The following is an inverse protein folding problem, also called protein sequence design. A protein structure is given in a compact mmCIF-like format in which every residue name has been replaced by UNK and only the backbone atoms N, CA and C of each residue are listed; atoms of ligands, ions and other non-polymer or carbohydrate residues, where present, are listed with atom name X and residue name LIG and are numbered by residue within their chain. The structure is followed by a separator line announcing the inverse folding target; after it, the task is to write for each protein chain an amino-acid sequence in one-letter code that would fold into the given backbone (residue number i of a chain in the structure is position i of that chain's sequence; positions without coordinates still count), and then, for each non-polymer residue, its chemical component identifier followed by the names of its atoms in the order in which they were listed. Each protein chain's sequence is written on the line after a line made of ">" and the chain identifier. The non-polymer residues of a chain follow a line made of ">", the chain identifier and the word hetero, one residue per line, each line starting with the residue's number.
data_IF_376502080849
#
_entry.id   IF_376502080849
#
_cell.length_a   1.000
_cell.length_b   1.000
_cell.length_c   1.000
_cell.angle_alpha   90.00
_cell.angle_beta   90.00
_cell.angle_gamma   90.00
#
_symmetry.space_group_name_H-M   'P 1'
#
loop_
_entity.id
_entity.type
_entity.pdbx_description
1 polymer ?
#
# COMPACT_ATOMS: atom_id res chain seq x y z
N UNK A 1 -17.40 -5.67 25.66
CA UNK A 1 -18.16 -7.83 25.47
C UNK A 1 -18.55 -7.73 27.01
N UNK A 2 -17.86 -7.60 28.15
CA UNK A 2 -18.22 -8.15 29.72
C UNK A 2 -19.69 -7.18 30.06
N UNK A 3 -19.47 -5.64 29.20
CA UNK A 3 -20.71 -4.54 29.36
C UNK A 3 -21.80 -4.60 28.83
N UNK A 4 -21.75 -5.55 27.73
CA UNK A 4 -23.37 -6.23 27.40
C UNK A 4 -24.20 -7.14 27.64
N UNK A 5 -23.59 -7.79 28.31
CA UNK A 5 -24.22 -9.36 28.75
C UNK A 5 -25.07 -8.80 30.40
N UNK A 6 -24.40 -7.27 31.12
CA UNK A 6 -24.95 -7.05 32.12
C UNK A 6 -26.05 -6.34 31.91
N UNK A 7 -26.17 -5.20 30.92
CA UNK A 7 -27.22 -4.87 29.51
C UNK A 7 -28.09 -5.56 29.50
N UNK A 8 -28.35 -6.40 29.12
CA UNK A 8 -29.13 -7.72 28.80
C UNK A 8 -29.97 -8.18 29.77
N UNK A 9 -29.08 -8.70 30.84
CA UNK A 9 -29.63 -9.35 32.26
C UNK A 9 -30.21 -8.20 32.68
N UNK A 10 -29.94 -6.98 33.27
CA UNK A 10 -30.69 -5.65 33.54
C UNK A 10 -32.01 -5.51 33.40
N UNK A 11 -32.21 -5.48 31.22
CA UNK A 11 -33.52 -5.62 30.53
C UNK A 11 -34.23 -7.06 30.99
N UNK A 12 -33.77 -8.02 31.15
CA UNK A 12 -34.56 -9.35 31.05
C UNK A 12 -35.39 -9.50 32.58
N UNK A 13 -34.74 -8.20 33.79
CA UNK A 13 -35.39 -8.73 34.74
C UNK A 13 -36.44 -7.74 34.82
N UNK A 14 -35.92 -6.41 34.18
CA UNK A 14 -36.92 -5.44 34.13
C UNK A 14 -38.41 -5.65 33.38
N UNK A 15 -38.41 -6.93 32.26
CA UNK A 15 -39.70 -7.38 31.53
C UNK A 15 -40.91 -8.24 32.88
N UNK A 16 -40.16 -8.58 33.79
CA UNK A 16 -41.18 -8.81 34.74
C UNK A 16 -42.37 -8.14 35.09
N UNK A 17 -42.99 -7.83 34.77
CA UNK A 17 -43.93 -7.01 35.16
C UNK A 17 -44.96 -8.02 36.23
N UNK A 18 -45.45 -7.39 37.12
CA UNK A 18 -46.32 -7.80 38.39
C UNK A 18 -47.61 -7.20 38.03
N UNK A 19 -48.17 -7.20 37.06
CA UNK A 19 -49.40 -6.79 36.57
C UNK A 19 -50.93 -7.07 38.06
N UNK A 20 -50.56 -8.20 38.62
CA UNK A 20 -51.00 -8.75 39.59
C UNK A 20 -51.46 -7.69 40.73
N UNK A 21 -50.55 -6.49 40.78
CA UNK A 21 -50.03 -5.63 42.16
C UNK A 21 -51.23 -4.27 41.84
N UNK A 22 -51.16 -3.80 40.64
CA UNK A 22 -52.27 -3.08 40.18
C UNK A 22 -53.48 -3.49 39.92
N UNK A 23 -53.85 -4.89 39.83
CA UNK A 23 -55.12 -5.41 39.74
C UNK A 23 -55.71 -5.17 41.19
N UNK A 24 -54.67 -5.55 42.12
CA UNK A 24 -55.02 -5.75 43.41
C UNK A 24 -55.40 -4.56 44.12
N UNK A 25 -54.11 -3.80 43.70
CA UNK A 25 -54.27 -1.75 44.37
C UNK A 25 -55.96 -1.27 43.91
N UNK A 26 -56.39 -1.79 42.56
CA UNK A 26 -57.26 -1.34 41.68
C UNK A 26 -58.84 -2.02 42.62
N UNK A 27 -59.10 -2.74 43.09
CA UNK A 27 -59.82 -3.35 43.65
C UNK A 27 -60.18 -3.42 45.33
N UNK A 28 -58.94 -3.03 45.85
CA UNK A 28 -59.39 -2.97 46.89
C UNK A 28 -59.05 -1.17 46.96
N UNK A 29 -58.99 -0.48 45.91
CA UNK A 29 -59.53 1.37 46.21
C UNK A 29 -60.93 1.01 45.93
N UNK A 30 -61.53 0.29 45.03
CA UNK A 30 -62.93 0.60 44.96
C UNK A 30 -63.25 0.13 46.15
N UNK A 31 -63.48 -1.12 46.99
CA UNK A 31 -63.57 -1.53 48.21
C UNK A 31 -63.62 -0.33 48.82
N UNK A 32 -62.40 0.40 49.21
CA UNK A 32 -62.82 1.36 50.27
C UNK A 32 -63.32 2.64 49.87
N UNK A 33 -63.41 2.99 48.44
CA UNK A 33 -64.20 4.21 48.29
C UNK A 33 -65.77 3.62 48.84
N UNK A 34 -66.31 2.69 48.43
CA UNK A 34 -67.51 1.72 49.14
C UNK A 34 -67.80 2.20 50.43
N UNK A 35 -67.14 1.52 51.01
CA UNK A 35 -66.72 1.66 52.68
C UNK A 35 -66.59 3.59 53.25
N UNK A 36 -66.38 4.11 52.35
CA UNK A 36 -66.10 5.75 52.90
C UNK A 36 -67.93 6.13 52.30
N UNK A 37 -68.41 5.64 51.23
CA UNK A 37 -69.64 6.33 50.81
C UNK A 37 -71.15 5.54 51.57
N UNK A 38 -70.89 4.35 52.28
CA UNK A 38 -71.70 3.23 53.14
C UNK A 38 -71.86 3.40 54.20
N UNK A 39 -70.40 3.74 54.78
CA UNK A 39 -70.25 3.55 56.35
C UNK A 39 -70.82 4.56 57.38
N UNK A 40 -70.86 6.21 56.71
CA UNK A 40 -71.52 6.95 57.63
C UNK A 40 -73.08 6.63 57.71
N UNK A 41 -73.89 6.03 56.66
CA UNK A 41 -75.15 5.86 56.75
C UNK A 41 -75.47 4.20 57.83
N UNK A 42 -74.80 3.39 57.79
CA UNK A 42 -74.54 2.49 58.67
C UNK A 42 -74.63 2.89 59.85
N UNK A 43 -73.88 3.50 59.86
CA UNK A 43 -73.64 3.92 61.68
C UNK A 43 -74.57 5.06 62.35
N UNK A 44 -75.02 5.44 61.18
CA UNK A 44 -76.04 6.78 61.47
C UNK A 44 -77.30 6.32 61.69
N UNK A 45 -78.06 5.62 60.63
CA UNK A 45 -79.16 4.93 60.49
C UNK A 45 -79.80 3.13 60.83
N UNK A 46 -78.02 2.57 61.27
CA UNK A 46 -78.87 0.85 61.69
C UNK A 46 -79.03 0.42 63.16
N UNK A 47 -79.69 0.09 63.21
CA UNK A 47 -80.34 0.16 64.91
C UNK A 47 -80.00 -1.16 65.49
N UNK A 48 -79.71 -1.98 64.42
CA UNK A 48 -79.83 -3.40 65.45
C UNK A 48 -78.13 -4.05 65.06
N UNK A 49 -77.22 -3.04 65.11
CA UNK A 49 -75.59 -4.01 65.01
C UNK A 49 -74.99 -2.92 65.71
N UNK A 50 -74.97 -1.52 65.92
CA UNK A 50 -73.96 -0.80 66.75
C UNK A 50 -74.62 0.64 66.96
N UNK A 51 -75.37 0.55 68.05
CA UNK A 51 -75.85 1.70 68.63
C UNK A 51 -74.52 2.35 69.32
N UNK A 52 -74.12 3.62 68.89
CA UNK A 52 -73.46 4.97 69.72
C UNK A 52 -74.97 5.75 69.98
N UNK A 53 -75.23 6.04 71.25
CA UNK A 53 -75.87 6.95 71.67
C UNK A 53 -75.25 8.02 71.57
N UNK A 54 -75.47 9.08 70.42
CA UNK A 54 -75.28 10.51 70.52
C UNK A 54 -76.39 11.59 70.77
N UNK A 55 -75.55 12.30 71.74
CA UNK A 55 -76.64 13.26 72.29
C UNK A 55 -76.10 14.59 71.81
N UNK A 56 -75.36 15.09 71.16
CA UNK A 56 -75.23 16.27 70.89
C UNK A 56 -74.40 16.51 69.71
N UNK A 57 -74.49 17.78 68.74
CA UNK A 57 -74.06 17.73 67.57
C UNK A 57 -72.42 17.59 66.99
N UNK A 58 -71.69 18.23 68.17
CA UNK A 58 -70.49 18.20 67.94
C UNK A 58 -69.97 17.08 67.82
N UNK A 59 -70.41 15.64 69.16
CA UNK A 59 -69.97 14.53 69.01
C UNK A 59 -70.01 13.41 67.59
N UNK A 60 -71.24 13.90 67.02
CA UNK A 60 -71.48 13.30 65.44
C UNK A 60 -70.33 13.59 64.60
N UNK A 61 -69.56 15.23 64.94
CA UNK A 61 -68.68 15.35 63.70
C UNK A 61 -67.39 14.73 63.80
N UNK A 62 -66.70 14.47 65.44
CA UNK A 62 -65.85 13.91 65.93
C UNK A 62 -65.89 12.41 65.48
N UNK A 63 -66.75 11.41 66.28
CA UNK A 63 -67.51 10.12 65.87
C UNK A 63 -67.07 10.00 64.24
N UNK A 64 -67.54 10.43 63.38
CA UNK A 64 -67.15 10.40 61.94
C UNK A 64 -66.11 10.93 60.96
N UNK A 65 -65.32 11.58 62.10
CA UNK A 65 -63.98 11.88 61.76
C UNK A 65 -63.13 10.55 61.82
N UNK A 66 -62.78 10.34 63.67
CA UNK A 66 -62.38 9.73 63.96
C UNK A 66 -62.14 8.40 63.40
N UNK A 67 -63.30 7.89 62.80
CA UNK A 67 -63.80 6.29 61.98
C UNK A 67 -63.45 6.72 60.49
N UNK A 68 -63.29 7.77 60.07
CA UNK A 68 -63.49 7.96 58.73
C UNK A 68 -61.61 8.58 58.25
N UNK A 69 -60.88 8.81 59.09
CA UNK A 69 -59.37 9.58 58.99
C UNK A 69 -58.58 8.56 58.87
N UNK A 70 -59.07 7.32 59.63
CA UNK A 70 -57.81 6.36 59.21
C UNK A 70 -58.19 5.52 58.21
N UNK A 71 -59.60 5.57 57.58
CA UNK A 71 -59.87 4.62 56.63
C UNK A 71 -59.32 5.62 55.11
N UNK A 72 -59.56 7.21 55.63
CA UNK A 72 -59.11 7.48 54.16
C UNK A 72 -57.80 8.19 54.35
N UNK A 73 -56.69 7.91 55.22
CA UNK A 73 -55.25 7.94 54.83
C UNK A 73 -55.21 6.25 54.37
N UNK A 74 -55.27 5.01 54.97
CA UNK A 74 -55.02 4.56 53.88
C UNK A 74 -55.11 4.07 52.83
N UNK A 75 -56.57 4.82 52.40
CA UNK A 75 -57.13 5.12 50.68
C UNK A 75 -55.81 5.72 50.30
N UNK A 76 -55.36 7.33 50.83
CA UNK A 76 -54.13 8.30 50.45
C UNK A 76 -52.51 7.58 50.45
N UNK A 77 -52.65 6.71 51.24
CA UNK A 77 -51.42 5.72 51.37
C UNK A 77 -51.28 4.89 49.70
N UNK A 78 -52.70 4.15 49.98
CA UNK A 78 -52.29 3.15 48.79
C UNK A 78 -52.57 3.83 47.16
N UNK A 79 -53.14 5.02 46.99
CA UNK A 79 -53.14 6.28 46.32
C UNK A 79 -51.38 6.52 45.58
N UNK A 80 -50.89 6.67 46.91
CA UNK A 80 -49.71 7.83 46.85
C UNK A 80 -48.68 6.06 46.28
N UNK A 81 -48.71 5.47 46.83
CA UNK A 81 -48.22 3.84 46.48
C UNK A 81 -48.32 3.62 44.93
N UNK A 82 -49.39 3.72 44.57
CA UNK A 82 -49.95 3.23 43.29
C UNK A 82 -49.12 4.21 41.96
N UNK A 83 -48.66 5.93 42.46
CA UNK A 83 -48.65 6.94 42.08
C UNK A 83 -47.33 6.36 41.87
N UNK A 84 -46.54 6.81 42.50
CA UNK A 84 -45.34 6.27 42.83
C UNK A 84 -44.68 5.13 41.72
N UNK A 85 -45.73 3.66 42.16
CA UNK A 85 -45.24 2.34 41.47
C UNK A 85 -45.15 2.98 39.78
N UNK A 86 -46.17 3.47 39.93
CA UNK A 86 -46.11 4.28 37.85
C UNK A 86 -45.42 4.45 37.69
N UNK A 87 -44.72 5.70 38.43
CA UNK A 87 -43.67 6.68 38.52
C UNK A 87 -42.02 5.65 38.34
N UNK A 88 -42.08 4.62 39.03
CA UNK A 88 -40.64 3.90 39.25
C UNK A 88 -41.28 2.84 37.71
N UNK A 89 -41.88 2.37 37.15
CA UNK A 89 -42.32 1.89 36.02
C UNK A 89 -41.52 2.93 34.91
N UNK A 90 -42.23 4.30 34.80
CA UNK A 90 -42.13 4.47 33.64
C UNK A 90 -40.40 5.16 33.95
N UNK A 91 -39.99 5.03 34.83
CA UNK A 91 -38.44 5.16 35.09
C UNK A 91 -37.53 4.50 34.37
N UNK A 92 -37.89 3.17 35.26
CA UNK A 92 -37.29 1.91 34.24
C UNK A 92 -37.14 1.59 32.76
N UNK A 93 -38.39 2.11 31.87
CA UNK A 93 -38.77 2.35 30.80
C UNK A 93 -37.21 3.57 30.26
N UNK A 94 -37.69 4.79 30.64
CA UNK A 94 -36.75 5.57 30.51
C UNK A 94 -35.48 5.56 30.30
N UNK A 95 -34.60 4.68 31.28
CA UNK A 95 -33.90 3.88 31.37
C UNK A 95 -33.31 3.47 30.22
N UNK A 96 -34.29 2.20 30.12
CA UNK A 96 -34.09 1.39 29.09
C UNK A 96 -33.75 2.12 27.94
N UNK A 97 -34.80 3.14 27.52
CA UNK A 97 -34.88 3.91 26.50
C UNK A 97 -33.24 4.52 26.14
N UNK A 98 -32.79 4.83 27.32
CA UNK A 98 -31.50 6.11 27.50
C UNK A 98 -30.15 4.84 26.76
N UNK A 99 -30.20 4.14 27.63
CA UNK A 99 -29.39 2.58 27.03
C UNK A 99 -28.94 2.42 25.66
N UNK A 100 -30.74 1.86 25.31
CA UNK A 100 -30.39 1.78 23.68
C UNK A 100 -30.10 2.71 22.87
N UNK A 101 -30.70 4.15 23.08
CA UNK A 101 -29.79 5.08 22.57
C UNK A 101 -28.54 5.68 22.62
N UNK A 102 -27.84 5.53 23.71
CA UNK A 102 -26.80 5.22 23.87
C UNK A 102 -25.84 4.19 23.24
N UNK A 103 -26.31 3.17 22.99
CA UNK A 103 -25.57 1.96 22.65
C UNK A 103 -25.63 2.55 20.51
N UNK A 104 -27.04 2.87 19.91
CA UNK A 104 -27.54 3.36 18.72
C UNK A 104 -26.20 4.54 18.33
N UNK A 105 -25.91 5.26 19.14
CA UNK A 105 -25.20 6.15 19.22
C UNK A 105 -24.00 6.05 18.50
N UNK A 106 -23.58 5.07 19.88
CA UNK A 106 -21.69 4.57 19.99
C UNK A 106 -21.18 3.64 18.23
N UNK A 107 -22.39 3.11 18.13
CA UNK A 107 -22.55 1.71 16.62
C UNK A 107 -22.71 2.91 15.53
N UNK A 108 -23.47 4.16 15.19
CA UNK A 108 -23.42 4.94 14.64
C UNK A 108 -21.90 5.85 13.97
N UNK A 109 -21.58 6.24 15.54
CA UNK A 109 -20.57 6.91 15.20
C UNK A 109 -19.02 5.89 14.54
N UNK A 110 -19.14 4.40 15.38
CA UNK A 110 -18.33 3.80 14.90
C UNK A 110 -17.82 3.43 13.02
N UNK A 111 -19.24 3.62 12.68
CA UNK A 111 -19.83 3.53 11.16
C UNK A 111 -19.70 4.81 11.03
N UNK A 112 -19.36 5.88 11.22
CA UNK A 112 -18.84 7.00 10.48
C UNK A 112 -17.53 7.09 11.05
N UNK A 113 -16.74 6.65 11.79
CA UNK A 113 -15.26 6.51 11.88
C UNK A 113 -14.59 5.40 10.83
N UNK A 114 -15.53 4.27 10.68
CA UNK A 114 -15.26 3.78 9.32
C UNK A 114 -15.07 4.36 7.75
N UNK A 115 -16.29 4.97 7.68
CA UNK A 115 -16.25 5.54 6.49
C UNK A 115 -15.13 6.75 5.97
N UNK A 116 -15.21 7.24 7.31
CA UNK A 116 -14.19 8.37 7.23
C UNK A 116 -12.67 8.20 7.04
N UNK A 117 -12.27 6.82 7.28
CA UNK A 117 -10.95 6.53 6.93
C UNK A 117 -11.22 5.64 5.80
N UNK A 118 -12.68 4.86 5.22
CA UNK A 118 -12.35 4.60 3.97
C UNK A 118 -12.24 5.54 2.77
N UNK A 119 -13.35 6.79 3.29
CA UNK A 119 -12.52 7.97 2.63
C UNK A 119 -11.30 8.72 2.41
N UNK A 120 -10.72 8.35 3.56
CA UNK A 120 -9.41 8.97 3.19
C UNK A 120 -8.17 7.87 3.06
N UNK A 121 -8.57 7.00 2.90
CA UNK A 121 -7.67 5.67 1.89
C UNK A 121 -7.97 6.07 1.00
N UNK A 122 -9.45 6.61 -0.03
CA UNK A 122 -10.13 6.82 -1.17
C UNK A 122 -9.22 7.81 -1.70
N UNK A 123 -9.43 8.90 -0.70
CA UNK A 123 -8.19 10.10 -1.30
C UNK A 123 -7.18 9.96 -1.19
N UNK A 124 -5.67 9.10 -0.27
CA UNK A 124 -4.97 9.09 -0.84
C UNK A 124 -4.31 7.82 -1.75
N UNK A 125 -5.33 7.22 -2.26
CA UNK A 125 -5.14 6.50 -3.53
C UNK A 125 -5.14 7.58 -4.44
N UNK A 126 -6.13 8.27 -4.40
CA UNK A 126 -6.41 9.07 -5.42
C UNK A 126 -5.04 9.55 -5.67
N UNK A 127 -4.94 10.65 -5.08
CA UNK A 127 -3.41 11.36 -4.87
C UNK A 127 -2.10 10.90 -5.43
N UNK A 128 -1.82 8.94 -4.66
CA UNK A 128 -0.85 8.56 -5.34
C UNK A 128 -1.36 7.91 -7.12
N UNK A 129 -2.31 7.36 -7.51
CA UNK A 129 -2.42 7.24 -8.37
C UNK A 129 -1.82 8.65 -9.70
N UNK A 130 -2.28 9.52 -9.17
CA UNK A 130 -2.27 11.33 -9.76
C UNK A 130 -0.89 11.33 -9.99
N UNK A 131 -0.19 11.06 -8.98
CA UNK A 131 1.11 11.54 -9.02
C UNK A 131 2.31 10.20 -9.48
N UNK A 132 1.30 9.35 -9.43
CA UNK A 132 2.36 8.17 -10.44
C UNK A 132 1.94 8.46 -11.92
N UNK A 133 0.56 8.04 -12.59
CA UNK A 133 0.50 8.71 -13.95
C UNK A 133 1.37 10.22 -14.07
N UNK A 134 1.52 11.29 -13.37
CA UNK A 134 2.18 12.29 -13.57
C UNK A 134 4.02 11.97 -13.80
N UNK A 135 4.62 11.09 -13.19
CA UNK A 135 5.86 10.79 -13.25
C UNK A 135 5.98 9.63 -14.43
N UNK A 136 5.02 8.84 -14.93
CA UNK A 136 5.09 7.86 -15.98
C UNK A 136 4.92 9.25 -17.11
N UNK A 137 4.25 10.13 -17.70
CA UNK A 137 4.27 11.26 -18.45
C UNK A 137 5.40 11.65 -18.24
N UNK A 138 6.49 12.33 -17.35
CA UNK A 138 7.26 12.92 -17.18
C UNK A 138 8.81 11.95 -17.69
N UNK A 139 8.26 10.21 -17.34
CA UNK A 139 9.04 9.55 -17.78
C UNK A 139 8.96 9.45 -19.74
N UNK A 140 7.74 9.63 -20.08
CA UNK A 140 7.21 9.51 -21.11
C UNK A 140 7.96 10.41 -21.93
N UNK A 141 8.27 12.19 -21.97
CA UNK A 141 9.04 12.95 -22.47
C UNK A 141 10.23 12.90 -21.98
N UNK A 142 10.75 12.53 -21.11
CA UNK A 142 12.28 12.46 -20.99
C UNK A 142 12.82 11.04 -22.15
N UNK A 143 11.95 10.05 -22.69
CA UNK A 143 12.42 9.26 -23.51
C UNK A 143 12.30 10.05 -24.67
N UNK A 144 11.01 10.78 -25.30
CA UNK A 144 11.17 11.15 -26.29
C UNK A 144 12.30 12.37 -26.86
N UNK A 145 12.75 13.21 -25.28
CA UNK A 145 13.79 14.10 -26.01
C UNK A 145 15.28 13.38 -26.26
N UNK A 146 15.38 12.36 -25.67
CA UNK A 146 16.51 11.97 -25.91
C UNK A 146 16.77 11.24 -27.75
N UNK A 147 17.95 11.92 -28.02
CA UNK A 147 18.01 11.98 -29.77
C UNK A 147 19.92 11.84 -29.45
N UNK A 148 20.33 11.23 -30.75
CA UNK A 148 21.45 10.70 -30.71
C UNK A 148 21.85 10.77 -32.58
N UNK A 149 22.78 12.13 -32.51
CA UNK A 149 22.93 12.03 -33.86
C UNK A 149 21.86 12.70 -35.03
N UNK A 150 21.46 12.74 -36.08
CA UNK A 150 20.18 13.57 -36.92
C UNK A 150 18.80 11.83 -37.13
N UNK A 151 19.42 10.67 -36.56
CA UNK A 151 18.89 9.97 -37.50
C UNK A 151 18.07 9.09 -36.29
N UNK A 152 18.32 9.33 -34.96
CA UNK A 152 17.81 8.31 -33.69
C UNK A 152 17.60 9.60 -32.92
N UNK A 153 15.97 9.34 -32.05
CA UNK A 153 15.62 10.12 -31.17
C UNK A 153 14.24 8.92 -30.62
N UNK A 154 13.65 9.75 -29.30
CA UNK A 154 12.75 8.73 -28.82
C UNK A 154 13.70 7.26 -28.35
N UNK A 155 12.73 6.34 -28.32
CA UNK A 155 12.91 4.77 -27.93
C UNK A 155 13.70 4.38 -29.37
N UNK A 156 14.16 4.81 -30.28
CA UNK A 156 15.02 4.09 -31.35
C UNK A 156 16.38 4.04 -31.10
N UNK A 157 17.22 4.99 -30.08
CA UNK A 157 18.15 5.72 -29.39
C UNK A 157 18.96 4.21 -29.06
N UNK A 158 18.26 3.33 -28.26
CA UNK A 158 18.60 2.24 -27.03
C UNK A 158 19.20 1.58 -27.65
N UNK A 159 18.47 0.33 -29.25
CA UNK A 159 19.63 0.26 -30.15
C UNK A 159 20.96 0.52 -30.50
N UNK A 160 21.29 1.44 -30.90
CA UNK A 160 22.36 2.16 -31.34
C UNK A 160 23.20 1.97 -29.64
N UNK A 161 22.58 2.75 -28.60
CA UNK A 161 23.12 2.78 -27.71
C UNK A 161 24.00 1.60 -27.20
N UNK A 162 23.00 0.47 -26.98
CA UNK A 162 23.63 -1.14 -26.41
C UNK A 162 24.64 -1.43 -27.57
N UNK A 163 24.35 -1.14 -28.95
CA UNK A 163 25.83 -1.57 -29.74
C UNK A 163 27.14 -0.99 -29.36
N UNK A 164 26.88 0.33 -29.05
CA UNK A 164 27.85 0.88 -28.26
C UNK A 164 29.12 0.63 -27.35
N UNK A 165 27.70 0.56 -26.15
CA UNK A 165 28.39 -0.28 -25.12
C UNK A 165 28.92 -1.32 -25.21
N UNK A 166 27.99 -2.40 -26.00
CA UNK A 166 28.95 -3.57 -26.25
C UNK A 166 30.28 -3.47 -27.44
N UNK A 167 30.31 -2.42 -28.16
CA UNK A 167 31.83 -1.76 -28.59
C UNK A 167 32.40 -1.75 -27.80
N UNK A 168 32.52 -0.39 -27.05
CA UNK A 168 33.53 -0.84 -25.89
C UNK A 168 33.49 -1.71 -24.83
N UNK A 169 32.74 -2.48 -24.84
CA UNK A 169 33.37 -3.91 -23.51
C UNK A 169 34.15 -4.83 -24.57
N UNK A 170 33.77 -5.09 -25.83
CA UNK A 170 34.46 -6.15 -26.62
C UNK A 170 35.87 -5.64 -27.30
N UNK A 171 36.55 -4.46 -27.23
CA UNK A 171 37.79 -3.47 -27.78
C UNK A 171 38.22 -4.10 -26.32
N UNK A 172 38.04 -3.66 -25.00
CA UNK A 172 38.18 -4.31 -23.96
C UNK A 172 38.83 -5.51 -23.69
N UNK A 173 37.64 -6.47 -23.84
CA UNK A 173 37.86 -7.69 -23.31
C UNK A 173 38.91 -8.60 -24.64
N UNK A 174 39.02 -8.45 -25.93
CA UNK A 174 39.72 -8.74 -26.87
C UNK A 174 41.34 -8.12 -26.66
N UNK A 175 41.38 -6.71 -25.95
CA UNK A 175 42.90 -6.28 -25.77
C UNK A 175 43.51 -6.88 -24.42
N UNK A 176 42.66 -7.36 -23.41
CA UNK A 176 43.22 -7.57 -21.92
C UNK A 176 42.71 -9.37 -21.72
N UNK A 177 42.24 -9.98 -22.29
CA UNK A 177 41.28 -11.22 -21.74
C UNK A 177 41.38 -12.26 -22.83
N UNK A 178 41.68 -12.10 -24.00
CA UNK A 178 41.99 -12.75 -25.66
C UNK A 178 43.51 -12.43 -25.81
N UNK A 179 44.07 -11.43 -25.72
CA UNK A 179 45.37 -11.25 -26.41
C UNK A 179 46.05 -11.87 -25.34
N UNK A 180 45.74 -11.30 -23.62
CA UNK A 180 46.55 -11.52 -22.66
C UNK A 180 46.53 -13.53 -22.25
N UNK A 181 45.55 -14.12 -23.11
CA UNK A 181 45.67 -15.10 -23.16
C UNK A 181 46.58 -16.40 -23.75
N UNK A 182 47.77 -15.59 -24.67
CA UNK A 182 48.41 -15.97 -25.62
C UNK A 182 49.93 -15.22 -24.53
N UNK A 183 49.94 -14.03 -24.08
CA UNK A 183 51.18 -13.45 -23.28
C UNK A 183 51.93 -14.35 -22.00
N UNK A 184 53.39 -14.09 -21.99
CA UNK A 184 53.71 -14.90 -20.85
C UNK A 184 53.43 -14.75 -20.03
N UNK A 185 52.84 -13.08 -19.84
CA UNK A 185 52.56 -12.28 -18.25
C UNK A 185 51.26 -11.64 -18.55
N UNK A 186 49.71 -12.52 -18.38
CA UNK A 186 48.83 -11.68 -18.52
C UNK A 186 48.74 -10.81 -17.35
N UNK A 187 48.00 -9.98 -18.00
CA UNK A 187 47.29 -8.59 -17.31
C UNK A 187 46.18 -9.36 -16.41
N UNK A 188 46.41 -9.53 -14.60
CA UNK A 188 45.24 -9.76 -13.93
C UNK A 188 43.76 -8.94 -13.90
N UNK A 189 43.14 -8.50 -15.16
CA UNK A 189 42.18 -7.61 -15.02
C UNK A 189 41.03 -8.56 -15.07
N UNK A 190 39.63 -8.64 -14.30
CA UNK A 190 38.47 -8.98 -14.18
C UNK A 190 37.70 -8.55 -15.49
N UNK A 191 37.04 -9.57 -15.85
CA UNK A 191 35.57 -8.88 -16.84
C UNK A 191 34.83 -7.60 -15.92
N UNK A 192 34.47 -8.13 -14.31
CA UNK A 192 34.09 -7.10 -14.14
C UNK A 192 34.54 -5.41 -14.03
N UNK A 193 35.59 -5.24 -14.07
CA UNK A 193 36.53 -4.19 -13.79
C UNK A 193 36.82 -3.73 -15.55
N UNK A 194 36.73 -4.48 -16.55
CA UNK A 194 36.55 -4.48 -17.63
C UNK A 194 35.02 -3.66 -17.89
N UNK A 195 34.11 -4.13 -17.46
CA UNK A 195 32.68 -3.94 -17.83
C UNK A 195 32.75 -2.15 -17.14
N UNK A 196 32.50 -2.46 -15.73
CA UNK A 196 32.82 -1.09 -15.36
C UNK A 196 33.15 -0.05 -16.35
N UNK A 197 34.46 -0.10 -16.84
CA UNK A 197 35.26 0.73 -17.41
C UNK A 197 34.62 0.83 -18.93
N UNK A 198 33.93 0.10 -19.60
CA UNK A 198 33.66 0.11 -20.86
C UNK A 198 32.12 0.84 -20.52
N UNK A 199 31.10 0.79 -19.45
CA UNK A 199 29.92 1.57 -18.96
C UNK A 199 30.66 2.67 -18.49
N UNK A 200 31.38 3.45 -17.83
CA UNK A 200 32.12 4.73 -17.49
C UNK A 200 32.62 5.37 -19.04
N UNK A 201 33.49 4.79 -19.63
CA UNK A 201 33.62 5.44 -21.25
C UNK A 201 32.14 5.88 -21.83
N UNK A 202 31.25 4.59 -22.14
CA UNK A 202 30.43 5.02 -22.67
C UNK A 202 29.03 6.13 -21.92
N UNK A 203 29.21 5.95 -20.54
CA UNK A 203 28.39 7.38 -20.29
C UNK A 203 29.12 8.01 -19.91
N UNK A 204 30.26 8.49 -19.55
CA UNK A 204 30.74 9.45 -19.46
C UNK A 204 31.61 10.68 -21.01
N UNK A 205 31.81 9.35 -21.67
CA UNK A 205 32.38 9.88 -23.06
C UNK A 205 34.35 9.62 -22.71
N UNK A 206 34.80 9.38 -23.68
CA UNK A 206 36.54 8.87 -23.25
C UNK A 206 37.07 10.45 -23.42
N UNK A 207 36.42 11.03 -23.87
CA UNK A 207 37.88 12.74 -23.69
C UNK A 207 37.29 13.35 -22.40
N UNK A 208 36.18 12.62 -21.29
CA UNK A 208 36.17 13.40 -19.92
C UNK A 208 37.07 12.81 -18.85
N UNK A 209 38.29 12.72 -19.18
CA UNK A 209 39.14 12.55 -18.06
C UNK A 209 39.45 13.49 -17.24
N UNK A 210 39.29 14.69 -17.55
CA UNK A 210 38.82 15.70 -16.46
C UNK A 210 37.67 16.01 -15.74
N UNK A 211 36.67 15.21 -16.09
CA UNK A 211 35.80 15.68 -15.54
C UNK A 211 35.69 14.75 -14.11
N UNK A 212 35.47 15.95 -12.65
CA UNK A 212 35.77 15.09 -11.31
C UNK A 212 34.99 13.96 -11.04
N UNK A 213 33.64 13.85 -11.58
CA UNK A 213 32.35 12.49 -11.35
C UNK A 213 33.32 11.06 -12.43
N UNK A 214 34.05 11.69 -12.88
CA UNK A 214 34.38 10.07 -13.75
C UNK A 214 35.85 10.06 -13.23
N UNK A 215 36.91 11.16 -12.77
CA UNK A 215 37.87 10.77 -11.89
C UNK A 215 37.52 9.92 -10.70
N UNK A 216 36.24 10.57 -9.70
CA UNK A 216 36.06 9.60 -8.37
C UNK A 216 35.48 8.64 -8.70
N UNK A 217 34.88 8.01 -9.86
CA UNK A 217 34.19 6.40 -10.16
C UNK A 217 35.48 5.73 -10.45
N UNK A 218 36.73 6.34 -11.02
CA UNK A 218 37.56 5.68 -11.63
C UNK A 218 38.86 5.28 -10.12
N UNK A 219 38.63 3.58 -9.46
CA UNK A 219 40.07 3.35 -9.17
C UNK A 219 41.23 3.80 -9.57
N UNK A 220 42.30 3.74 -9.28
CA UNK A 220 43.91 3.86 -10.10
C UNK A 220 44.21 2.98 -10.66
N UNK A 221 43.52 1.72 -10.52
CA UNK A 221 43.62 0.52 -11.56
C UNK A 221 42.64 0.42 -12.72
N UNK A 222 41.40 0.60 -12.85
CA UNK A 222 40.60 1.25 -14.05
C UNK A 222 41.24 2.42 -14.60
N UNK A 223 41.97 3.73 -14.12
CA UNK A 223 42.65 5.06 -14.93
C UNK A 223 43.71 4.43 -15.62
N UNK A 224 44.99 3.42 -15.20
CA UNK A 224 45.80 2.99 -15.98
C UNK A 224 45.09 2.35 -17.19
N UNK A 225 44.50 1.25 -16.92
CA UNK A 225 43.65 0.60 -18.28
C UNK A 225 42.83 1.75 -19.52
N UNK A 226 42.26 3.02 -18.85
CA UNK A 226 41.53 3.81 -19.55
C UNK A 226 42.59 4.71 -20.32
N UNK A 227 43.85 4.82 -19.50
CA UNK A 227 44.90 5.77 -20.49
C UNK A 227 45.64 5.04 -21.35
N UNK A 228 45.74 3.74 -21.28
CA UNK A 228 46.77 2.51 -22.12
C UNK A 228 45.41 2.36 -23.53
N UNK A 229 43.92 2.40 -23.13
CA UNK A 229 43.19 2.33 -24.22
C UNK A 229 42.37 3.84 -24.90
N UNK A 230 43.02 4.63 -24.34
CA UNK A 230 42.47 6.13 -24.77
C UNK A 230 42.14 6.53 -26.06
N UNK A 231 43.46 6.24 -26.73
CA UNK A 231 43.73 6.76 -28.07
C UNK A 231 43.33 5.42 -28.95
N UNK A 232 42.90 4.48 -28.70
CA UNK A 232 42.17 3.71 -29.60
C UNK A 232 40.50 4.33 -30.03
N UNK A 233 40.07 4.47 -28.69
CA UNK A 233 38.80 4.82 -29.08
C UNK A 233 38.49 6.39 -29.64
N UNK A 234 39.37 6.81 -29.11
CA UNK A 234 39.82 8.58 -30.24
C UNK A 234 39.94 8.40 -31.59
N UNK A 235 40.60 7.38 -31.95
CA UNK A 235 40.58 6.76 -33.50
C UNK A 235 39.37 6.25 -33.89
N UNK A 236 38.00 5.69 -33.21
CA UNK A 236 37.05 4.87 -33.77
C UNK A 236 36.60 6.81 -33.78
N UNK A 237 35.95 7.33 -32.71
CA UNK A 237 35.38 8.47 -32.49
C UNK A 237 35.48 9.32 -33.79
N UNK A 238 36.90 9.52 -34.27
CA UNK A 238 36.82 10.08 -35.67
C UNK A 238 36.33 9.33 -36.82
N UNK A 239 36.54 8.10 -37.15
CA UNK A 239 36.55 7.17 -38.12
C UNK A 239 35.09 6.69 -38.48
N UNK A 240 33.93 7.21 -37.76
CA UNK A 240 32.45 6.76 -37.93
C UNK A 240 32.13 4.82 -38.16
N UNK A 241 33.04 4.14 -37.97
CA UNK A 241 33.54 2.70 -38.32
C UNK A 241 34.37 2.13 -37.48
N UNK A 242 33.94 0.80 -37.04
CA UNK A 242 34.98 -0.10 -36.27
C UNK A 242 34.88 -1.81 -36.77
N UNK A 243 36.09 -2.28 -37.80
CA UNK A 243 35.99 -3.36 -37.91
C UNK A 243 36.56 -4.09 -36.43
N UNK A 244 35.63 -4.80 -35.83
CA UNK A 244 35.98 -6.06 -34.60
C UNK A 244 36.09 -7.32 -34.90
N UNK A 245 36.78 -7.82 -36.18
CA UNK A 245 37.17 -9.49 -35.71
C UNK A 245 37.95 -9.82 -34.80
N UNK A 246 37.57 -10.82 -34.35
CA UNK A 246 37.88 -11.68 -33.25
C UNK A 246 37.23 -13.51 -33.23
N UNK A 247 38.52 -14.23 -33.20
CA UNK A 247 38.30 -15.56 -33.43
C UNK A 247 37.00 -16.85 -33.30
N UNK A 248 36.11 -15.67 -32.00
CA UNK A 248 34.89 -16.52 -31.75
C UNK A 248 33.55 -15.79 -32.67
N UNK A 249 33.78 -14.62 -33.01
CA UNK A 249 32.80 -13.50 -33.85
C UNK A 249 33.51 -12.59 -34.52
N UNK A 250 32.97 -12.47 -35.99
CA UNK A 250 33.19 -11.51 -36.47
C UNK A 250 31.84 -10.32 -36.56
N UNK A 251 32.04 -8.97 -36.45
CA UNK A 251 31.16 -8.51 -36.01
C UNK A 251 31.69 -7.19 -36.80
N UNK A 252 30.65 -6.35 -37.53
CA UNK A 252 30.50 -4.83 -37.76
C UNK A 252 30.20 -3.70 -37.21
N UNK A 253 30.16 -2.91 -36.27
CA UNK A 253 29.68 -1.77 -35.82
C UNK A 253 29.69 -0.77 -37.00
N UNK A 254 28.45 -0.15 -37.45
CA UNK A 254 28.83 1.22 -38.55
C UNK A 254 27.91 1.89 -37.38
N UNK A 255 28.85 3.24 -36.29
CA UNK A 255 28.08 4.25 -36.23
C UNK A 255 27.47 5.42 -37.22
N UNK A 256 25.95 5.68 -36.84
CA UNK A 256 25.60 6.75 -37.96
C UNK A 256 25.63 8.31 -36.87
N UNK A 257 26.41 8.22 -35.77
CA UNK A 257 26.74 9.47 -34.86
C UNK A 257 28.31 8.98 -34.37
N UNK A 258 28.52 10.26 -33.45
CA UNK A 258 29.84 10.14 -33.08
C UNK A 258 29.83 9.47 -32.04
N UNK A 259 30.69 8.19 -31.79
CA UNK A 259 30.40 7.09 -30.66
C UNK A 259 31.49 7.73 -29.82
N UNK A 260 31.17 7.29 -28.42
CA UNK A 260 32.02 7.27 -27.01
C UNK A 260 32.39 8.76 -27.22
N UNK A 261 31.39 9.34 -27.10
CA UNK A 261 31.48 10.95 -26.94
C UNK A 261 30.71 11.11 -25.35
N UNK A 262 30.00 10.18 -24.70
CA UNK A 262 29.59 10.16 -23.39
C UNK A 262 27.74 10.34 -23.79
N UNK A 263 26.96 9.87 -22.68
CA UNK A 263 25.76 9.94 -23.00
C UNK A 263 24.59 10.47 -21.70
N UNK A 264 25.69 10.81 -20.57
CA UNK A 264 24.86 10.92 -19.53
C UNK A 264 24.35 11.99 -19.36
N UNK A 265 24.25 13.01 -20.21
CA UNK A 265 22.99 14.38 -20.17
C UNK A 265 21.74 13.70 -20.40
N UNK A 266 21.69 12.69 -21.67
CA UNK A 266 20.53 12.36 -21.99
C UNK A 266 20.13 10.63 -21.26
N UNK A 267 21.08 9.96 -21.08
CA UNK A 267 20.31 9.14 -20.00
C UNK A 267 20.03 8.88 -18.75
N UNK A 268 21.18 10.00 -17.96
CA UNK A 268 21.19 10.44 -15.98
C UNK A 268 19.08 10.21 -16.44
N UNK A 269 18.88 11.34 -16.33
CA UNK A 269 17.74 11.59 -16.24
C UNK A 269 16.60 10.28 -16.52
N UNK A 270 16.48 9.79 -17.41
CA UNK A 270 15.40 8.53 -18.47
C UNK A 270 15.55 7.44 -17.28
N UNK A 271 17.12 7.08 -16.56
CA UNK A 271 17.39 5.67 -15.59
C UNK A 271 16.88 6.32 -14.49
N UNK A 272 17.40 7.53 -14.16
CA UNK A 272 17.11 7.75 -12.42
C UNK A 272 15.36 7.84 -12.67
N UNK A 273 14.90 8.71 -13.38
CA UNK A 273 13.29 8.88 -13.29
C UNK A 273 12.94 7.64 -13.01
N UNK A 274 13.13 6.52 -14.18
CA UNK A 274 12.53 5.09 -14.15
C UNK A 274 12.86 4.55 -12.94
N UNK A 275 13.83 4.08 -12.38
CA UNK A 275 13.61 4.17 -10.96
C UNK A 275 13.51 4.70 -9.97
N UNK A 276 13.27 6.02 -10.09
CA UNK A 276 12.17 7.03 -8.68
C UNK A 276 10.94 6.24 -9.09
N UNK A 277 10.32 5.86 -9.79
CA UNK A 277 8.80 5.42 -10.21
C UNK A 277 8.64 4.36 -9.35
N UNK A 278 9.75 2.94 -10.06
CA UNK A 278 9.80 2.29 -9.45
C UNK A 278 9.59 1.94 -8.05
N UNK A 279 11.09 2.91 -7.69
CA UNK A 279 11.13 3.05 -5.47
C UNK A 279 9.68 3.94 -4.82
N UNK A 280 8.94 4.87 -5.64
CA UNK A 280 7.99 5.81 -5.53
C UNK A 280 6.85 4.31 -5.05
N UNK A 281 6.43 3.54 -6.03
CA UNK A 281 5.53 2.43 -6.14
C UNK A 281 5.94 1.71 -4.60
N UNK A 282 7.11 1.21 -4.67
CA UNK A 282 7.25 0.04 -3.66
C UNK A 282 7.56 0.62 -2.04
N UNK A 283 8.03 1.81 -2.19
CA UNK A 283 8.07 2.80 -0.49
C UNK A 283 6.69 3.01 -0.01
N UNK A 284 5.47 2.61 -1.07
CA UNK A 284 4.31 2.84 -0.11
C UNK A 284 3.92 1.96 1.17
N UNK A 285 3.03 2.52 1.70
CA UNK A 285 2.60 1.61 2.70
C UNK A 285 1.48 0.14 2.01
N UNK A 286 1.68 -0.93 2.61
CA UNK A 286 1.33 -1.96 2.46
C UNK A 286 -0.99 -2.28 2.81
N UNK A 287 -0.96 -1.15 3.75
CA UNK A 287 -2.27 -0.33 3.88
C UNK A 287 -2.94 0.50 2.91
N UNK A 288 -2.04 1.12 2.52
CA UNK A 288 -2.15 1.63 0.96
C UNK A 288 -2.29 0.97 -0.18
N UNK A 289 -1.43 0.67 -0.60
CA UNK A 289 -1.22 0.04 -1.89
C UNK A 289 -0.46 -2.02 -1.35
N UNK A 290 -1.19 -2.94 -1.94
CA UNK A 290 -0.68 -3.99 -1.67
C UNK A 290 -0.33 -4.57 -2.57
N UNK A 291 1.08 -5.84 -1.70
CA UNK A 291 2.37 -5.89 -2.75
C UNK A 291 1.79 -5.99 -4.71
N UNK A 292 0.42 -6.68 -4.62
CA UNK A 292 -0.25 -7.06 -5.86
C UNK A 292 -0.57 -5.54 -6.67
N UNK A 293 -0.94 -4.92 -5.94
CA UNK A 293 -1.54 -3.71 -6.54
C UNK A 293 -0.13 -3.00 -7.22
N UNK A 294 0.97 -3.06 -5.91
CA UNK A 294 2.42 -2.53 -6.24
C UNK A 294 2.57 -3.32 -7.75
N UNK A 295 2.74 -4.14 -7.39
CA UNK A 295 3.24 -5.28 -8.90
C UNK A 295 2.50 -4.97 -10.36
N UNK A 296 0.63 -4.43 -10.14
CA UNK A 296 0.30 -4.00 -11.23
C UNK A 296 0.88 -2.65 -11.52
N UNK A 297 0.86 -1.62 -10.71
CA UNK A 297 1.58 -0.53 -11.35
C UNK A 297 2.77 -0.25 -12.08
N UNK A 298 3.39 -1.32 -11.69
CA UNK A 298 5.15 -1.35 -12.23
C UNK A 298 4.87 -2.45 -13.58
N UNK A 299 4.03 -3.18 -13.37
CA UNK A 299 3.80 -3.49 -15.12
C UNK A 299 3.28 -2.52 -15.60
N UNK A 300 2.27 -1.43 -15.41
CA UNK A 300 1.67 -0.47 -16.15
C UNK A 300 2.84 -0.26 -16.81
N UNK A 301 4.03 0.27 -15.91
CA UNK A 301 5.10 1.12 -16.39
C UNK A 301 5.96 0.42 -16.84
N UNK A 302 6.11 -0.99 -16.78
CA UNK A 302 6.76 -1.54 -17.56
C UNK A 302 6.50 -1.94 -18.90
N UNK A 303 5.09 -1.95 -18.97
CA UNK A 303 4.67 -1.80 -20.94
C UNK A 303 4.75 -0.82 -21.40
N UNK A 304 5.56 -0.11 -21.16
CA UNK A 304 6.11 1.58 -21.73
C UNK A 304 7.46 1.34 -22.32
N UNK A 305 8.45 0.05 -21.55
CA UNK A 305 9.37 -0.45 -22.11
C UNK A 305 9.43 -0.95 -22.99
N UNK A 306 10.22 -0.69 -23.94
CA UNK A 306 10.55 -1.63 -25.40
C UNK A 306 11.51 -2.53 -24.78
N UNK A 307 11.29 -3.62 -26.15
CA UNK A 307 12.69 -4.82 -25.37
C UNK A 307 14.12 -3.97 -25.31
N UNK A 308 14.66 -3.42 -26.22
CA UNK A 308 16.00 -2.27 -26.38
C UNK A 308 15.98 -1.42 -24.86
N UNK A 309 15.32 -0.68 -24.86
CA UNK A 309 15.61 -0.16 -23.36
C UNK A 309 15.81 -0.66 -21.97
N UNK A 310 14.90 -2.19 -22.10
CA UNK A 310 14.60 -3.42 -21.12
C UNK A 310 16.05 -3.87 -20.65
N UNK A 311 16.79 -4.11 -22.05
CA UNK A 311 18.20 -4.75 -22.60
C UNK A 311 19.18 -3.68 -22.01
N UNK A 312 19.04 -2.31 -22.31
CA UNK A 312 19.94 -0.76 -21.72
C UNK A 312 19.90 -1.24 -20.01
N UNK A 313 18.76 -0.95 -19.49
CA UNK A 313 18.24 -1.03 -17.92
C UNK A 313 18.94 -2.44 -17.70
N UNK A 314 19.25 -3.46 -17.96
CA UNK A 314 19.24 -5.04 -17.53
C UNK A 314 21.37 -4.38 -17.38
N UNK A 315 21.70 -3.81 -18.42
CA UNK A 315 23.45 -3.36 -18.69
C UNK A 315 23.38 -2.25 -17.64
N UNK A 316 23.01 -1.11 -17.71
CA UNK A 316 23.02 -0.35 -16.94
C UNK A 316 22.38 -0.63 -14.93
N UNK A 317 21.88 -1.71 -15.09
CA UNK A 317 21.84 -2.59 -13.24
C UNK A 317 23.37 -3.58 -13.37
N UNK A 318 24.43 -3.68 -14.26
CA UNK A 318 24.90 -4.31 -14.15
C UNK A 318 26.63 -3.32 -13.88
N UNK A 319 26.14 -2.30 -14.01
CA UNK A 319 27.48 -1.50 -13.51
C UNK A 319 27.62 -0.42 -12.59
N UNK A 320 28.06 -0.45 -12.02
CA UNK A 320 28.35 0.83 -10.82
C UNK A 320 27.73 1.89 -10.26
N UNK A 321 27.00 2.61 -11.80
CA UNK A 321 25.87 3.07 -12.01
C UNK A 321 24.21 3.00 -11.40
N UNK A 322 23.99 1.32 -11.62
CA UNK A 322 22.79 0.88 -11.86
C UNK A 322 22.62 -0.16 -10.72
N UNK A 323 23.84 -0.60 -9.62
CA UNK A 323 23.55 -1.35 -8.67
C UNK A 323 22.42 -1.21 -7.70
N UNK A 324 21.81 0.29 -7.40
CA UNK A 324 20.96 0.10 -7.07
C UNK A 324 19.89 -0.86 -7.19
N UNK A 325 19.25 -0.97 -8.51
CA UNK A 325 18.61 -1.86 -9.32
C UNK A 325 18.62 -3.01 -8.90
N UNK A 326 19.54 -4.10 -8.36
CA UNK A 326 20.35 -5.06 -8.02
C UNK A 326 20.22 -5.19 -6.49
N UNK A 327 19.66 -4.07 -5.24
CA UNK A 327 19.94 -3.79 -4.44
C UNK A 327 21.45 -4.32 -3.89
N UNK A 328 22.75 -3.96 -4.79
CA UNK A 328 23.70 -4.17 -4.53
C UNK A 328 24.66 -2.92 -3.64
N UNK A 329 24.06 -1.75 -2.77
CA UNK A 329 24.13 -1.35 -2.43
C UNK A 329 23.87 -0.92 -1.07
N UNK A 330 23.43 -1.92 -0.25
CA UNK A 330 23.27 -2.16 0.81
C UNK A 330 22.26 -3.71 1.63
N UNK A 331 23.30 -4.41 2.72
CA UNK A 331 22.52 -5.90 2.88
C UNK A 331 21.38 -5.92 2.88
N UNK A 332 20.72 -5.02 3.09
CA UNK A 332 18.84 -4.54 3.27
C UNK A 332 18.34 -4.19 2.13
N UNK A 333 19.12 -4.16 0.61
CA UNK A 333 18.27 -3.09 -0.35
C UNK A 333 17.80 -4.20 -0.98
N UNK A 334 16.91 -3.95 -1.72
CA UNK A 334 15.63 -4.87 -2.81
C UNK A 334 16.48 -5.14 -4.18
N UNK A 335 16.37 -6.01 -4.65
CA UNK A 335 16.37 -6.26 -5.98
C UNK A 335 15.38 -5.75 -6.52
N UNK A 336 14.61 -5.15 -7.17
CA UNK A 336 14.40 -4.36 -8.45
C UNK A 336 13.53 -5.00 -9.47
N UNK A 337 14.76 -5.23 -10.05
CA UNK A 337 14.76 -6.17 -11.39
C UNK A 337 14.04 -7.16 -10.99
N UNK A 338 14.10 -7.88 -10.25
CA UNK A 338 13.68 -9.37 -9.39
C UNK A 338 12.07 -9.48 -9.14
N UNK A 339 12.17 -8.88 -8.35
CA UNK A 339 10.72 -8.49 -7.49
C UNK A 339 10.03 -8.04 -8.84
N UNK A 340 10.29 -7.06 -9.50
CA UNK A 340 8.55 -6.89 -10.02
C UNK A 340 9.17 -7.46 -11.62
N UNK A 341 9.96 -7.84 -11.88
CA UNK A 341 10.64 -8.46 -13.21
C UNK A 341 10.63 -7.50 -13.95
N UNK A 342 10.90 -6.11 -13.84
CA UNK A 342 11.37 -4.74 -15.05
C UNK A 342 11.63 -5.39 -16.48
N UNK A 343 12.33 -6.43 -16.30
CA UNK A 343 13.34 -6.58 -17.90
C UNK A 343 12.40 -8.16 -18.45
N UNK A 344 11.12 -8.30 -18.24
CA UNK A 344 10.11 -9.21 -18.70
C UNK A 344 10.02 -9.22 -20.40
N UNK A 345 10.39 -8.66 -20.36
CA UNK A 345 10.37 -8.41 -22.64
C UNK A 345 11.75 -8.32 -23.00
N UNK A 346 13.05 -8.47 -21.95
CA UNK A 346 14.27 -8.72 -22.53
C UNK A 346 14.94 -9.75 -23.16
N UNK A 347 15.29 -9.28 -24.63
CA UNK A 347 15.51 -10.29 -25.59
C UNK A 347 16.67 -11.14 -25.21
N UNK A 348 16.41 -12.18 -24.31
CA UNK A 348 17.55 -12.87 -23.77
C UNK A 348 19.23 -13.34 -25.33
N UNK A 349 18.61 -13.38 -26.44
CA UNK A 349 19.38 -13.73 -27.65
C UNK A 349 20.26 -12.56 -27.53
N UNK A 350 20.26 -11.19 -27.19
CA UNK A 350 20.59 -10.20 -27.33
C UNK A 350 21.74 -9.76 -26.14
N UNK A 351 21.89 -10.68 -25.17
CA UNK A 351 22.25 -10.83 -23.98
C UNK A 351 23.65 -11.66 -24.25
N UNK A 352 24.50 -10.97 -24.64
CA UNK A 352 25.44 -11.86 -25.12
C UNK A 352 26.95 -11.22 -25.45
N UNK A 353 27.25 -9.99 -25.01
CA UNK A 353 28.45 -9.48 -24.51
C UNK A 353 28.86 -9.65 -23.13
N UNK A 354 28.34 -9.07 -22.11
CA UNK A 354 28.34 -9.20 -20.55
C UNK A 354 27.60 -9.66 -19.78
N UNK A 355 28.13 -10.86 -19.01
CA UNK A 355 26.78 -10.97 -17.95
C UNK A 355 25.87 -11.62 -18.81
N UNK A 356 25.64 -13.14 -19.21
CA UNK A 356 23.82 -13.39 -19.67
C UNK A 356 23.10 -13.59 -18.08
N UNK A 357 21.66 -13.05 -18.19
CA UNK A 357 21.08 -13.39 -17.27
C UNK A 357 20.74 -14.57 -16.42
N UNK A 358 20.23 -15.60 -17.02
CA UNK A 358 20.32 -16.92 -16.37
C UNK A 358 22.03 -17.60 -16.53
N UNK A 359 22.42 -17.78 -17.23
CA UNK A 359 23.67 -18.27 -17.26
C UNK A 359 24.98 -17.91 -16.34
N UNK A 360 24.99 -16.56 -15.98
CA UNK A 360 25.96 -16.01 -14.91
C UNK A 360 24.77 -16.15 -13.87
N UNK A 361 23.77 -16.47 -13.94
CA UNK A 361 22.55 -16.47 -12.65
C UNK A 361 22.30 -15.01 -11.85
N UNK A 362 22.68 -13.56 -12.61
CA UNK A 362 22.37 -12.23 -11.68
C UNK A 362 20.64 -12.06 -12.64
N UNK A 363 19.83 -12.89 -12.92
CA UNK A 363 18.80 -12.47 -12.56
C UNK A 363 17.94 -14.54 -12.64
N UNK A 364 17.30 -15.10 -11.89
CA UNK A 364 16.37 -16.15 -10.98
C UNK A 364 15.23 -16.48 -12.46
N UNK A 365 15.08 -17.62 -12.74
CA UNK A 365 14.12 -17.81 -13.68
C UNK A 365 12.48 -17.28 -13.06
N UNK A 366 12.79 -17.55 -11.69
CA UNK A 366 11.01 -16.58 -11.41
C UNK A 366 11.35 -15.50 -10.34
N UNK A 367 10.57 -15.06 -9.99
CA UNK A 367 11.07 -13.98 -8.98
C UNK A 367 10.55 -14.74 -8.00
N UNK A 368 10.62 -14.14 -6.66
CA UNK A 368 9.86 -14.20 -5.24
C UNK A 368 8.76 -14.45 -4.77
N UNK A 369 7.61 -13.95 -5.71
CA UNK A 369 6.34 -14.41 -6.02
C UNK A 369 6.17 -15.56 -7.15
N UNK A 370 7.08 -15.83 -7.64
CA UNK A 370 6.69 -17.58 -8.34
C UNK A 370 6.41 -16.82 -9.84
N UNK A 371 6.25 -15.74 -9.94
CA UNK A 371 6.13 -15.14 -11.37
C UNK A 371 7.41 -15.38 -12.63
N UNK A 372 7.19 -15.58 -13.58
CA UNK A 372 8.29 -15.64 -14.60
C UNK A 372 9.10 -14.78 -15.09
N UNK A 373 9.97 -14.59 -14.64
CA UNK A 373 10.85 -13.19 -14.87
C UNK A 373 11.42 -13.19 -16.09
N UNK A 374 11.05 -13.76 -17.22
CA UNK A 374 11.25 -13.77 -18.52
C UNK A 374 10.47 -14.13 -19.43
N UNK A 375 9.46 -13.29 -20.75
CA UNK A 375 8.56 -13.77 -21.48
C UNK A 375 9.01 -14.71 -22.18
N UNK A 376 10.25 -14.73 -22.36
CA UNK A 376 11.16 -15.98 -23.58
C UNK A 376 11.03 -17.73 -22.69
N UNK A 377 10.86 -17.23 -21.72
CA UNK A 377 10.29 -18.77 -20.73
C UNK A 377 9.65 -19.41 -20.94
N UNK A 378 8.05 -18.47 -20.97
CA UNK A 378 6.87 -18.59 -21.40
C UNK A 378 6.74 -19.09 -22.91
N UNK A 379 7.36 -18.23 -23.75
CA UNK A 379 7.52 -18.56 -25.44
C UNK A 379 8.37 -19.81 -25.65
N UNK A 380 9.04 -20.52 -25.20
CA UNK A 380 10.00 -21.69 -25.42
C UNK A 380 8.55 -22.84 -25.37
N UNK A 381 8.28 -22.54 -23.61
CA UNK A 381 7.36 -23.61 -23.62
C UNK A 381 6.03 -23.23 -24.61
N UNK A 382 5.72 -23.07 -24.82
CA UNK A 382 4.75 -22.57 -25.93
C UNK A 382 5.34 -23.28 -27.41
N UNK A 383 6.13 -23.01 -27.37
CA UNK A 383 6.91 -23.50 -28.92
C UNK A 383 7.23 -25.16 -28.48
N UNK A 384 7.11 -25.23 -27.48
CA UNK A 384 8.01 -26.91 -27.62
C UNK A 384 6.19 -27.62 -27.12
N UNK A 385 5.39 -27.31 -27.11
CA UNK A 385 4.12 -27.92 -26.78
C UNK A 385 3.55 -27.80 -28.15
N UNK A 386 3.93 -27.10 -29.48
CA UNK A 386 3.42 -27.23 -30.89
C UNK A 386 4.25 -28.37 -31.41
N UNK A 387 4.99 -28.53 -30.85
CA UNK A 387 6.12 -30.16 -31.35
C UNK A 387 5.52 -31.52 -30.52
#
# INVERSE_FOLDING_TARGET
>A
MQQNSTDEEIISKLEKKPNSILKVGSISFGISIFIILFLPWIVTQCSSCLSFKIDKPNEIGDTIGGIMGPSVAIIAAMLTFIAFWAQYDANIEQRKQFLLNQKSQQDDAKIQETRFLDAQNRISKEQFENKYYNLLEIHRENTREISIGDKYAGVKVFYPLVQELKCAYEILYNKYLLFDSFDSNPSNYTEEELYQLAYLIFFFGINNSNNPLFKELMSDRLFSIYEEVKEMFLLIEETDYEYLSNERRTFWIRFRYRAFIGHSSELSHYVRHLFQIVKFVDDQPTELLSDDEKYNYITNLRAQLTSHEQLFIYYNALSVLGYPWLGKSSSNSVNYLEKYCIVKSLPLPLCDFYKHPLENQVLPKYNSQGKPMFEWIEIKERLSNLN
#
